data_IF_904793455667
#
_entry.id   IF_904793455667
#
_cell.length_a   1.000
_cell.length_b   1.000
_cell.length_c   1.000
_cell.angle_alpha   90.00
_cell.angle_beta   90.00
_cell.angle_gamma   90.00
#
_symmetry.space_group_name_H-M   'P 1'
#
loop_
_entity.id
_entity.type
_entity.pdbx_description
1 polymer ?
2 polymer ?
3 polymer ?
4 polymer ?
5 non-polymer ?
6 non-polymer ?
7 non-polymer ?
8 non-polymer ?
9 non-polymer ?
10 non-polymer ?
11 water ?
#
loop_
_entity_poly.entity_id
_entity_poly.type
_entity_poly.pdbx_seq_one_letter_code
_entity_poly.pdbx_strand_id
2 'polydeoxyribonucleotide' '(DC)(DG)(DG)(DC)(DG)(DT)(DA)(DC)(DG)' ?
3 'polydeoxyribonucleotide' '(DC)(DG)(DT)(DA)' ?
4 'polydeoxyribonucleotide' '(DG)(DC)(DC)(DG)' ?
#
# COMPACT_ATOMS: atom_id res chain seq x y z
N UNK A 10 -18.25 8.95 14.90
CA UNK A 10 -17.16 8.80 13.95
C UNK A 10 -15.82 9.22 14.58
N UNK A 11 -15.01 8.27 15.01
CA UNK A 11 -13.72 8.62 15.62
C UNK A 11 -12.77 9.24 14.60
N UNK A 12 -11.75 9.91 15.12
CA UNK A 12 -10.88 10.73 14.27
C UNK A 12 -9.80 9.91 13.58
N UNK A 13 -9.36 8.81 14.19
CA UNK A 13 -8.33 7.97 13.60
C UNK A 13 -8.98 6.85 12.78
N UNK A 14 -8.38 6.54 11.63
CA UNK A 14 -8.93 5.48 10.78
C UNK A 14 -8.84 4.12 11.44
N UNK A 15 -7.88 3.91 12.34
CA UNK A 15 -7.74 2.63 13.02
C UNK A 15 -8.79 2.43 14.12
N UNK A 16 -9.64 3.42 14.38
CA UNK A 16 -10.66 3.33 15.40
C UNK A 16 -12.02 2.94 14.86
N UNK A 17 -12.11 2.62 13.56
CA UNK A 17 -13.41 2.40 12.95
C UNK A 17 -13.27 1.36 11.86
N UNK A 18 -14.31 0.56 11.61
CA UNK A 18 -14.26 -0.40 10.50
C UNK A 18 -14.35 0.31 9.16
N UNK A 19 -13.48 -0.06 8.23
CA UNK A 19 -13.55 0.47 6.87
C UNK A 19 -13.63 -0.71 5.90
N UNK A 20 -14.79 -0.97 5.31
CA UNK A 20 -14.89 -2.12 4.40
C UNK A 20 -14.29 -1.74 3.05
N UNK A 21 -14.06 -2.78 2.27
CA UNK A 21 -13.46 -2.60 0.96
C UNK A 21 -14.38 -1.83 0.03
N UNK A 22 -15.64 -2.21 -0.04
CA UNK A 22 -16.63 -1.52 -0.84
C UNK A 22 -17.61 -0.82 0.10
N UNK A 23 -18.10 0.35 -0.31
CA UNK A 23 -18.86 1.20 0.59
C UNK A 23 -19.92 1.95 -0.20
N UNK A 24 -20.42 3.06 0.37
CA UNK A 24 -21.61 3.74 -0.13
C UNK A 24 -21.32 5.18 -0.55
N UNK A 25 -20.05 5.54 -0.73
CA UNK A 25 -19.66 6.89 -1.11
C UNK A 25 -18.47 6.84 -2.05
N UNK A 26 -18.50 5.90 -2.99
CA UNK A 26 -17.33 5.63 -3.84
C UNK A 26 -16.93 6.86 -4.64
N UNK A 27 -17.91 7.52 -5.28
CA UNK A 27 -17.59 8.68 -6.09
C UNK A 27 -16.98 9.81 -5.30
N UNK A 28 -17.50 10.05 -4.09
CA UNK A 28 -16.98 11.15 -3.27
C UNK A 28 -15.56 10.86 -2.81
N UNK A 29 -15.28 9.63 -2.37
CA UNK A 29 -13.94 9.31 -1.91
C UNK A 29 -12.93 9.36 -3.05
N UNK A 30 -13.32 8.91 -4.24
CA UNK A 30 -12.40 8.94 -5.37
C UNK A 30 -12.01 10.37 -5.72
N UNK A 31 -12.96 11.30 -5.64
CA UNK A 31 -12.66 12.70 -5.94
C UNK A 31 -11.67 13.29 -4.93
N UNK A 32 -11.89 13.02 -3.64
CA UNK A 32 -10.98 13.54 -2.62
C UNK A 32 -9.59 12.92 -2.75
N UNK A 33 -9.51 11.66 -3.16
CA UNK A 33 -8.22 11.01 -3.31
C UNK A 33 -7.48 11.52 -4.54
N UNK A 34 -8.17 12.05 -5.55
CA UNK A 34 -7.50 12.78 -6.62
C UNK A 34 -6.73 13.96 -6.06
N UNK A 35 -7.40 14.77 -5.23
CA UNK A 35 -6.75 15.94 -4.65
C UNK A 35 -5.62 15.53 -3.72
N UNK A 36 -5.79 14.43 -2.98
CA UNK A 36 -4.71 13.92 -2.15
C UNK A 36 -3.50 13.55 -3.00
N UNK A 37 -3.75 12.79 -4.07
CA UNK A 37 -2.67 12.40 -4.98
C UNK A 37 -1.95 13.63 -5.53
N UNK A 38 -2.71 14.62 -6.00
CA UNK A 38 -2.09 15.81 -6.56
C UNK A 38 -1.29 16.56 -5.50
N UNK A 39 -1.80 16.62 -4.27
CA UNK A 39 -1.04 17.24 -3.19
C UNK A 39 0.31 16.56 -3.01
N UNK A 40 0.34 15.23 -3.10
CA UNK A 40 1.60 14.52 -2.99
C UNK A 40 2.56 14.84 -4.14
N UNK A 41 2.02 14.98 -5.35
CA UNK A 41 2.86 15.34 -6.49
C UNK A 41 3.53 16.69 -6.29
N UNK A 42 2.96 17.55 -5.46
CA UNK A 42 3.53 18.87 -5.19
C UNK A 42 4.30 18.92 -3.88
N UNK A 43 4.42 17.79 -3.17
CA UNK A 43 5.18 17.76 -1.95
C UNK A 43 4.45 18.24 -0.72
N UNK A 44 3.12 18.31 -0.75
CA UNK A 44 2.33 18.77 0.38
C UNK A 44 1.78 17.55 1.12
N UNK A 45 2.63 16.97 1.97
CA UNK A 45 2.25 15.76 2.70
C UNK A 45 1.08 16.03 3.64
N UNK A 46 1.03 17.20 4.24
CA UNK A 46 -0.05 17.51 5.16
C UNK A 46 -1.40 17.50 4.47
N UNK A 47 -1.50 18.20 3.33
CA UNK A 47 -2.75 18.24 2.59
C UNK A 47 -3.12 16.86 2.06
N UNK A 48 -2.14 16.09 1.60
CA UNK A 48 -2.40 14.73 1.15
C UNK A 48 -3.07 13.92 2.26
N UNK A 49 -2.54 14.02 3.48
CA UNK A 49 -3.09 13.26 4.60
C UNK A 49 -4.53 13.67 4.88
N UNK A 50 -4.81 14.98 4.91
CA UNK A 50 -6.16 15.44 5.21
C UNK A 50 -7.15 14.92 4.16
N UNK A 51 -6.80 15.03 2.88
CA UNK A 51 -7.70 14.54 1.84
C UNK A 51 -7.84 13.03 1.90
N UNK A 52 -6.76 12.31 2.21
CA UNK A 52 -6.84 10.87 2.39
C UNK A 52 -7.74 10.52 3.58
N UNK A 53 -7.58 11.22 4.70
CA UNK A 53 -8.40 10.95 5.87
C UNK A 53 -9.86 11.28 5.60
N UNK A 54 -10.13 12.42 4.96
CA UNK A 54 -11.51 12.78 4.64
C UNK A 54 -12.14 11.74 3.73
N UNK A 55 -11.40 11.29 2.72
CA UNK A 55 -11.89 10.22 1.86
C UNK A 55 -12.20 8.97 2.66
N UNK A 56 -11.32 8.61 3.60
CA UNK A 56 -11.51 7.38 4.37
C UNK A 56 -12.73 7.49 5.28
N UNK A 57 -12.99 8.67 5.83
CA UNK A 57 -14.18 8.86 6.66
C UNK A 57 -15.43 8.47 5.88
N UNK A 58 -15.52 8.92 4.64
CA UNK A 58 -16.67 8.58 3.80
C UNK A 58 -16.74 7.09 3.53
N UNK A 59 -15.59 6.44 3.38
CA UNK A 59 -15.59 4.98 3.20
C UNK A 59 -16.21 4.28 4.40
N UNK A 60 -16.09 4.86 5.60
CA UNK A 60 -16.55 4.24 6.82
C UNK A 60 -18.01 4.55 7.15
N UNK A 61 -18.66 5.40 6.34
CA UNK A 61 -20.03 5.77 6.64
C UNK A 61 -20.98 4.63 6.29
N UNK A 62 -22.12 4.53 6.99
CA UNK A 62 -23.04 3.41 6.76
C UNK A 62 -23.99 3.60 5.58
N UNK A 63 -24.01 4.76 4.94
CA UNK A 63 -24.92 5.01 3.84
C UNK A 63 -24.39 6.19 3.04
N UNK A 64 -24.97 6.47 1.87
CA UNK A 64 -24.46 7.57 1.04
C UNK A 64 -24.72 8.92 1.68
N UNK A 65 -23.75 9.83 1.50
CA UNK A 65 -23.95 11.24 1.81
C UNK A 65 -24.80 11.85 0.70
N UNK A 66 -25.97 12.38 1.07
CA UNK A 66 -26.87 13.00 0.11
C UNK A 66 -27.00 14.50 0.28
N UNK A 67 -26.68 15.03 1.46
CA UNK A 67 -26.80 16.46 1.73
C UNK A 67 -25.54 16.93 2.44
N UNK A 68 -25.22 18.22 2.25
CA UNK A 68 -24.04 18.78 2.89
C UNK A 68 -24.13 18.70 4.41
N UNK A 69 -25.34 18.81 4.97
CA UNK A 69 -25.50 18.81 6.42
C UNK A 69 -25.00 17.52 7.06
N UNK A 70 -24.95 16.43 6.30
CA UNK A 70 -24.47 15.16 6.85
C UNK A 70 -22.95 15.14 7.06
N UNK A 71 -22.25 16.18 6.61
CA UNK A 71 -20.82 16.31 6.90
C UNK A 71 -20.54 17.00 8.22
N UNK A 72 -21.52 17.70 8.79
CA UNK A 72 -21.32 18.39 10.05
C UNK A 72 -20.91 17.41 11.13
N UNK A 73 -19.84 17.73 11.85
CA UNK A 73 -19.33 16.89 12.91
C UNK A 73 -18.42 15.77 12.45
N UNK A 74 -18.30 15.52 11.16
CA UNK A 74 -17.41 14.47 10.70
C UNK A 74 -15.96 14.95 10.79
N UNK A 75 -15.05 14.16 11.34
CA UNK A 75 -13.66 14.60 11.43
C UNK A 75 -13.04 14.74 10.05
N UNK A 76 -12.14 15.73 9.94
CA UNK A 76 -11.32 15.98 8.76
C UNK A 76 -12.10 16.58 7.60
N UNK A 77 -13.32 17.06 7.83
CA UNK A 77 -14.07 17.79 6.81
C UNK A 77 -14.14 19.26 7.22
N UNK A 78 -13.35 20.09 6.55
CA UNK A 78 -13.38 21.52 6.76
C UNK A 78 -13.94 22.24 5.54
N UNK A 79 -13.52 23.48 5.34
CA UNK A 79 -14.05 24.28 4.22
C UNK A 79 -13.74 23.63 2.88
N UNK A 80 -12.53 23.13 2.69
CA UNK A 80 -12.12 22.66 1.37
C UNK A 80 -12.80 21.35 1.01
N UNK A 81 -12.62 20.32 1.85
CA UNK A 81 -13.20 19.02 1.55
C UNK A 81 -14.72 19.09 1.46
N UNK A 82 -15.34 19.94 2.28
CA UNK A 82 -16.80 20.07 2.23
C UNK A 82 -17.24 20.72 0.92
N UNK A 83 -16.51 21.73 0.46
CA UNK A 83 -16.84 22.37 -0.81
C UNK A 83 -16.74 21.37 -1.95
N UNK A 84 -15.74 20.50 -1.91
CA UNK A 84 -15.61 19.46 -2.93
C UNK A 84 -16.86 18.60 -2.96
N UNK A 85 -17.26 18.07 -1.79
CA UNK A 85 -18.45 17.22 -1.73
C UNK A 85 -19.69 17.99 -2.18
N UNK A 86 -19.81 19.25 -1.73
CA UNK A 86 -20.97 20.05 -2.07
C UNK A 86 -21.15 20.14 -3.59
N UNK A 87 -20.07 20.44 -4.31
CA UNK A 87 -20.19 20.60 -5.76
C UNK A 87 -20.55 19.28 -6.43
N UNK A 88 -19.98 18.17 -5.96
CA UNK A 88 -20.33 16.87 -6.52
C UNK A 88 -21.80 16.54 -6.27
N UNK A 89 -22.29 16.84 -5.06
CA UNK A 89 -23.71 16.61 -4.77
C UNK A 89 -24.59 17.49 -5.65
N UNK A 90 -24.23 18.77 -5.81
CA UNK A 90 -25.06 19.71 -6.54
C UNK A 90 -24.96 19.56 -8.06
N UNK A 91 -23.76 19.23 -8.61
CA UNK A 91 -23.56 19.19 -10.05
C UNK A 91 -22.98 17.88 -10.56
N UNK A 92 -22.70 16.92 -9.69
CA UNK A 92 -22.06 15.69 -10.11
C UNK A 92 -20.61 15.82 -10.51
N UNK A 93 -20.04 17.02 -10.41
CA UNK A 93 -18.66 17.27 -10.81
C UNK A 93 -18.09 18.35 -9.90
N UNK A 94 -16.80 18.24 -9.59
CA UNK A 94 -16.08 19.27 -8.85
C UNK A 94 -15.06 19.91 -9.79
N UNK A 95 -15.18 21.23 -9.98
CA UNK A 95 -14.36 21.91 -10.97
C UNK A 95 -12.87 21.75 -10.66
N UNK A 96 -12.49 21.89 -9.40
CA UNK A 96 -11.08 21.75 -9.04
C UNK A 96 -10.57 20.35 -9.39
N UNK A 97 -11.37 19.33 -9.07
CA UNK A 97 -10.96 17.95 -9.34
C UNK A 97 -10.77 17.73 -10.84
N UNK A 98 -11.72 18.21 -11.64
CA UNK A 98 -11.61 18.04 -13.09
C UNK A 98 -10.41 18.81 -13.63
N UNK A 99 -10.14 20.00 -13.09
CA UNK A 99 -8.98 20.76 -13.55
C UNK A 99 -7.68 20.01 -13.25
N UNK A 100 -7.61 19.34 -12.10
CA UNK A 100 -6.45 18.51 -11.80
C UNK A 100 -6.38 17.34 -12.78
N UNK A 101 -7.51 16.66 -12.97
CA UNK A 101 -7.53 15.47 -13.83
C UNK A 101 -6.87 15.73 -15.19
N UNK A 102 -7.24 16.83 -15.84
CA UNK A 102 -6.79 17.09 -17.20
C UNK A 102 -5.53 17.96 -17.26
N UNK A 103 -4.93 18.29 -16.12
CA UNK A 103 -3.72 19.10 -16.14
C UNK A 103 -2.54 18.26 -16.60
N UNK A 104 -1.64 18.89 -17.37
CA UNK A 104 -0.46 18.18 -17.86
C UNK A 104 0.44 17.78 -16.70
N UNK A 105 0.47 18.58 -15.63
CA UNK A 105 1.29 18.26 -14.46
C UNK A 105 0.81 16.97 -13.80
N UNK A 106 -0.49 16.88 -13.51
CA UNK A 106 -1.02 15.69 -12.84
C UNK A 106 -0.84 14.45 -13.69
N UNK A 107 -1.20 14.54 -14.97
CA UNK A 107 -1.16 13.36 -15.82
C UNK A 107 0.26 12.81 -15.97
N UNK A 108 1.24 13.71 -16.10
CA UNK A 108 2.62 13.26 -16.29
C UNK A 108 3.23 12.75 -14.99
N UNK A 109 3.00 13.46 -13.88
CA UNK A 109 3.50 12.97 -12.60
C UNK A 109 2.91 11.62 -12.25
N UNK A 110 1.63 11.41 -12.55
CA UNK A 110 1.02 10.09 -12.34
C UNK A 110 1.69 9.05 -13.24
N UNK A 111 1.85 9.36 -14.52
CA UNK A 111 2.49 8.44 -15.45
C UNK A 111 3.88 8.05 -14.97
N UNK A 112 4.67 9.03 -14.53
CA UNK A 112 6.05 8.76 -14.15
C UNK A 112 6.15 8.04 -12.81
N UNK A 113 5.39 8.48 -11.80
CA UNK A 113 5.44 7.84 -10.50
C UNK A 113 4.92 6.40 -10.53
N UNK A 114 4.10 6.05 -11.53
CA UNK A 114 3.65 4.68 -11.67
C UNK A 114 4.78 3.73 -12.05
N UNK A 115 5.88 4.26 -12.57
CA UNK A 115 7.01 3.42 -12.97
C UNK A 115 7.71 2.89 -11.71
N UNK A 116 7.97 1.59 -11.70
CA UNK A 116 8.73 0.98 -10.62
C UNK A 116 10.17 1.52 -10.63
N UNK A 117 10.56 2.18 -9.54
CA UNK A 117 11.86 2.81 -9.46
C UNK A 117 11.84 4.32 -9.58
N UNK A 118 10.66 4.91 -9.80
CA UNK A 118 10.50 6.35 -9.95
C UNK A 118 9.56 6.84 -8.85
N UNK A 119 10.05 7.78 -8.04
CA UNK A 119 9.23 8.44 -7.05
C UNK A 119 8.89 9.86 -7.46
N UNK A 120 8.24 10.56 -6.53
CA UNK A 120 7.79 11.93 -6.80
C UNK A 120 8.97 12.82 -7.18
N UNK A 121 10.07 12.70 -6.43
CA UNK A 121 11.20 13.60 -6.67
C UNK A 121 11.82 13.38 -8.05
N UNK A 122 11.97 12.12 -8.46
CA UNK A 122 12.51 11.85 -9.79
C UNK A 122 11.55 12.32 -10.87
N UNK A 123 10.26 11.97 -10.75
CA UNK A 123 9.28 12.40 -11.74
C UNK A 123 9.24 13.91 -11.86
N UNK A 124 9.28 14.61 -10.72
CA UNK A 124 9.27 16.06 -10.78
C UNK A 124 10.48 16.59 -11.55
N UNK A 125 11.66 16.03 -11.28
CA UNK A 125 12.87 16.51 -11.96
C UNK A 125 12.74 16.31 -13.46
N UNK A 126 12.33 15.11 -13.88
CA UNK A 126 12.07 14.85 -15.30
C UNK A 126 11.03 15.81 -15.86
N UNK A 127 9.98 16.12 -15.10
CA UNK A 127 8.96 17.05 -15.58
C UNK A 127 9.57 18.43 -15.83
N UNK A 128 10.38 18.92 -14.89
CA UNK A 128 11.03 20.21 -15.08
C UNK A 128 11.99 20.19 -16.25
N UNK A 129 12.57 19.03 -16.56
CA UNK A 129 13.45 18.90 -17.71
C UNK A 129 12.70 18.86 -19.03
N UNK A 130 11.36 18.85 -19.00
CA UNK A 130 10.56 18.83 -20.21
C UNK A 130 10.08 17.47 -20.63
N UNK A 131 10.45 16.41 -19.93
CA UNK A 131 10.01 15.07 -20.29
C UNK A 131 8.54 14.88 -19.95
N UNK A 132 7.81 14.17 -20.82
CA UNK A 132 6.37 14.01 -20.68
C UNK A 132 5.85 12.61 -20.90
N UNK A 133 6.51 11.77 -21.71
CA UNK A 133 6.00 10.46 -22.09
C UNK A 133 7.01 9.38 -21.72
N UNK A 134 6.53 8.13 -21.72
CA UNK A 134 7.43 7.01 -21.48
C UNK A 134 8.49 6.92 -22.56
N UNK A 135 8.10 7.15 -23.82
CA UNK A 135 9.08 7.09 -24.91
C UNK A 135 10.13 8.18 -24.76
N UNK A 136 9.79 9.31 -24.14
CA UNK A 136 10.81 10.32 -23.84
C UNK A 136 11.88 9.73 -22.91
N UNK A 137 11.46 8.86 -21.98
CA UNK A 137 12.41 8.24 -21.07
C UNK A 137 13.23 7.16 -21.77
N UNK A 138 12.59 6.38 -22.62
CA UNK A 138 13.30 5.30 -23.31
C UNK A 138 14.37 5.85 -24.25
N UNK A 139 14.15 7.04 -24.81
CA UNK A 139 15.11 7.61 -25.76
C UNK A 139 16.42 7.98 -25.08
N UNK A 140 16.37 8.37 -23.81
CA UNK A 140 17.55 8.77 -23.04
C UNK A 140 17.76 7.78 -21.90
N UNK A 141 18.15 6.53 -22.21
CA UNK A 141 18.27 5.52 -21.16
C UNK A 141 19.48 5.71 -20.26
N UNK A 142 20.41 6.58 -20.63
CA UNK A 142 21.59 6.80 -19.80
C UNK A 142 21.22 7.38 -18.44
N UNK A 143 20.10 8.10 -18.36
CA UNK A 143 19.67 8.75 -17.13
C UNK A 143 18.81 7.85 -16.26
N UNK A 144 18.84 6.53 -16.48
CA UNK A 144 17.98 5.60 -15.76
C UNK A 144 18.82 4.64 -14.93
N UNK A 145 18.34 4.36 -13.72
CA UNK A 145 18.91 3.29 -12.92
C UNK A 145 18.50 1.95 -13.49
N UNK A 146 19.24 0.90 -13.09
CA UNK A 146 18.88 -0.45 -13.49
C UNK A 146 17.46 -0.78 -13.05
N UNK A 147 17.08 -0.34 -11.85
CA UNK A 147 15.73 -0.56 -11.36
C UNK A 147 14.70 0.12 -12.26
N UNK A 148 14.98 1.36 -12.68
CA UNK A 148 14.05 2.09 -13.53
C UNK A 148 13.99 1.50 -14.93
N UNK A 149 15.11 0.95 -15.42
CA UNK A 149 15.09 0.30 -16.72
C UNK A 149 14.19 -0.92 -16.71
N UNK A 150 14.20 -1.68 -15.62
CA UNK A 150 13.31 -2.83 -15.50
C UNK A 150 11.86 -2.39 -15.36
N UNK A 151 11.60 -1.36 -14.56
CA UNK A 151 10.25 -0.86 -14.41
C UNK A 151 9.68 -0.31 -15.70
N UNK A 152 10.53 0.35 -16.50
CA UNK A 152 10.07 0.93 -17.76
C UNK A 152 9.85 -0.15 -18.81
N UNK A 153 10.77 -1.12 -18.90
CA UNK A 153 10.59 -2.21 -19.86
C UNK A 153 9.33 -3.02 -19.55
N UNK A 154 9.08 -3.30 -18.27
CA UNK A 154 7.95 -4.12 -17.86
C UNK A 154 6.71 -3.29 -17.53
N UNK A 155 6.72 -1.99 -17.84
CA UNK A 155 5.67 -1.09 -17.38
C UNK A 155 4.29 -1.56 -17.83
N UNK A 156 4.17 -2.02 -19.08
CA UNK A 156 2.86 -2.39 -19.60
C UNK A 156 2.26 -3.55 -18.81
N UNK A 157 3.02 -4.63 -18.63
CA UNK A 157 2.53 -5.74 -17.84
C UNK A 157 2.23 -5.31 -16.41
N UNK A 158 3.12 -4.50 -15.81
CA UNK A 158 2.92 -4.10 -14.42
C UNK A 158 1.72 -3.18 -14.25
N UNK A 159 1.22 -2.59 -15.34
CA UNK A 159 0.03 -1.76 -15.27
C UNK A 159 -1.26 -2.56 -15.31
N UNK A 160 -1.19 -3.87 -15.62
CA UNK A 160 -2.39 -4.70 -15.63
C UNK A 160 -2.64 -5.26 -14.23
N UNK A 161 -3.89 -5.28 -13.74
CA UNK A 161 -4.13 -5.78 -12.39
C UNK A 161 -3.75 -7.24 -12.23
N UNK A 162 -3.15 -7.55 -11.09
CA UNK A 162 -2.95 -8.93 -10.68
C UNK A 162 -4.27 -9.46 -10.14
N UNK A 163 -4.67 -10.64 -10.58
CA UNK A 163 -5.95 -11.21 -10.19
C UNK A 163 -5.79 -12.17 -9.03
N UNK A 164 -6.80 -12.20 -8.15
CA UNK A 164 -6.77 -13.14 -7.04
C UNK A 164 -6.62 -14.56 -7.53
N UNK A 165 -7.16 -14.86 -8.71
CA UNK A 165 -7.01 -16.19 -9.30
C UNK A 165 -5.60 -16.48 -9.77
N UNK A 166 -4.74 -15.46 -9.88
CA UNK A 166 -3.32 -15.68 -10.14
C UNK A 166 -2.54 -16.03 -8.87
N UNK A 167 -3.09 -15.71 -7.70
CA UNK A 167 -2.26 -15.64 -6.50
C UNK A 167 -1.91 -17.03 -5.99
N UNK A 168 -2.88 -17.94 -5.98
CA UNK A 168 -2.64 -19.27 -5.40
C UNK A 168 -1.51 -20.00 -6.13
N UNK A 169 -1.56 -20.02 -7.45
CA UNK A 169 -0.48 -20.64 -8.21
C UNK A 169 0.86 -20.01 -7.89
N UNK A 170 0.89 -18.68 -7.79
CA UNK A 170 2.13 -17.98 -7.47
C UNK A 170 2.61 -18.31 -6.06
N UNK A 171 1.70 -18.38 -5.10
CA UNK A 171 2.10 -18.73 -3.74
C UNK A 171 2.71 -20.13 -3.70
N UNK A 172 2.25 -21.03 -4.57
CA UNK A 172 2.76 -22.39 -4.56
C UNK A 172 4.22 -22.45 -5.00
N UNK A 173 4.61 -21.68 -6.02
CA UNK A 173 6.00 -21.71 -6.46
C UNK A 173 6.90 -21.06 -5.42
N UNK A 174 6.42 -20.00 -4.76
CA UNK A 174 7.21 -19.40 -3.69
C UNK A 174 7.39 -20.39 -2.54
N UNK A 175 6.32 -21.07 -2.15
CA UNK A 175 6.40 -22.03 -1.07
C UNK A 175 7.38 -23.15 -1.38
N UNK A 176 7.44 -23.55 -2.66
CA UNK A 176 8.36 -24.63 -3.03
C UNK A 176 9.80 -24.18 -2.85
N UNK A 177 10.12 -22.98 -3.33
CA UNK A 177 11.46 -22.43 -3.12
C UNK A 177 11.74 -22.22 -1.64
N UNK A 178 10.75 -21.72 -0.90
CA UNK A 178 10.93 -21.47 0.53
C UNK A 178 11.17 -22.78 1.27
N UNK A 179 10.43 -23.83 0.92
CA UNK A 179 10.60 -25.11 1.60
C UNK A 179 11.96 -25.72 1.40
N UNK A 180 12.55 -25.52 0.22
CA UNK A 180 13.92 -26.00 -0.01
C UNK A 180 14.93 -25.12 0.70
N UNK A 181 14.69 -23.81 0.72
CA UNK A 181 15.61 -22.90 1.40
C UNK A 181 15.66 -23.19 2.89
N UNK A 182 14.51 -23.51 3.49
CA UNK A 182 14.44 -23.78 4.92
C UNK A 182 13.19 -24.59 5.23
N UNK A 183 13.30 -25.92 5.30
CA UNK A 183 12.13 -26.74 5.65
C UNK A 183 11.45 -26.23 6.91
N UNK A 184 10.12 -26.21 6.87
CA UNK A 184 9.33 -25.69 7.96
C UNK A 184 8.96 -24.22 7.84
N UNK A 185 9.64 -23.48 6.97
CA UNK A 185 9.28 -22.08 6.77
C UNK A 185 7.93 -21.96 6.10
N UNK A 186 7.21 -20.89 6.42
CA UNK A 186 5.85 -20.70 5.95
C UNK A 186 5.74 -19.43 5.13
N UNK A 187 4.74 -19.39 4.25
CA UNK A 187 4.46 -18.24 3.40
C UNK A 187 3.03 -17.81 3.69
N UNK A 188 2.85 -16.53 4.01
CA UNK A 188 1.55 -15.96 4.32
C UNK A 188 1.22 -14.84 3.35
N UNK A 189 0.07 -14.96 2.68
CA UNK A 189 -0.40 -13.90 1.82
C UNK A 189 -0.81 -12.69 2.66
N UNK A 190 -0.26 -11.53 2.30
CA UNK A 190 -0.55 -10.28 3.01
C UNK A 190 -1.03 -9.23 2.03
N UNK A 191 -0.75 -7.96 2.32
CA UNK A 191 -1.10 -6.89 1.39
C UNK A 191 -2.59 -6.81 1.11
N UNK A 192 -2.91 -6.22 -0.04
CA UNK A 192 -4.30 -5.93 -0.37
C UNK A 192 -5.17 -7.16 -0.46
N UNK A 193 -4.62 -8.26 -0.98
CA UNK A 193 -5.42 -9.47 -1.14
C UNK A 193 -5.89 -10.02 0.19
N UNK A 194 -5.10 -9.86 1.25
CA UNK A 194 -5.55 -10.32 2.57
C UNK A 194 -6.70 -9.46 3.08
N UNK A 195 -6.79 -8.20 2.65
CA UNK A 195 -7.92 -7.36 3.00
C UNK A 195 -9.16 -7.63 2.17
N UNK A 196 -9.11 -8.63 1.28
CA UNK A 196 -10.25 -9.01 0.47
C UNK A 196 -10.25 -8.47 -0.94
N UNK A 197 -9.23 -7.71 -1.34
CA UNK A 197 -9.19 -7.20 -2.71
C UNK A 197 -9.21 -8.35 -3.70
N UNK A 198 -9.90 -8.14 -4.81
CA UNK A 198 -9.92 -9.11 -5.90
C UNK A 198 -8.86 -8.83 -6.96
N UNK A 199 -8.25 -7.64 -6.92
CA UNK A 199 -7.14 -7.29 -7.79
C UNK A 199 -6.07 -6.59 -6.97
N UNK A 200 -4.88 -6.49 -7.55
CA UNK A 200 -3.80 -5.80 -6.88
C UNK A 200 -2.73 -5.35 -7.86
N UNK A 201 -1.91 -4.41 -7.39
CA UNK A 201 -0.75 -3.98 -8.18
C UNK A 201 0.42 -4.92 -8.01
N UNK A 202 0.38 -5.80 -7.02
CA UNK A 202 1.45 -6.76 -6.76
C UNK A 202 0.88 -7.86 -5.86
N UNK A 203 1.75 -8.79 -5.47
CA UNK A 203 1.45 -9.79 -4.45
C UNK A 203 2.50 -9.66 -3.36
N UNK A 204 2.05 -9.60 -2.10
CA UNK A 204 2.92 -9.41 -0.95
C UNK A 204 2.91 -10.68 -0.11
N UNK A 205 4.09 -11.25 0.14
CA UNK A 205 4.23 -12.49 0.89
C UNK A 205 5.10 -12.26 2.12
N UNK A 206 4.63 -12.74 3.27
CA UNK A 206 5.37 -12.68 4.52
C UNK A 206 5.85 -14.08 4.87
N UNK A 207 7.16 -14.21 5.12
CA UNK A 207 7.81 -15.49 5.36
C UNK A 207 8.34 -15.53 6.79
N UNK A 208 8.18 -16.66 7.46
CA UNK A 208 8.74 -16.84 8.79
C UNK A 208 9.03 -18.32 9.01
N UNK A 209 9.46 -18.65 10.24
CA UNK A 209 9.74 -20.02 10.62
C UNK A 209 9.38 -20.15 12.09
N UNK A 210 8.76 -21.26 12.52
CA UNK A 210 8.28 -21.34 13.91
C UNK A 210 9.38 -21.37 14.95
N UNK A 211 10.62 -21.66 14.58
CA UNK A 211 11.75 -21.69 15.51
C UNK A 211 12.49 -20.36 15.40
N UNK A 212 12.35 -19.53 16.45
CA UNK A 212 12.99 -18.23 16.47
C UNK A 212 14.47 -18.34 16.13
N UNK A 213 14.91 -17.52 15.17
CA UNK A 213 16.29 -17.48 14.74
C UNK A 213 16.56 -18.24 13.46
N UNK A 214 15.79 -19.28 13.18
CA UNK A 214 16.03 -20.09 11.99
C UNK A 214 15.81 -19.31 10.70
N UNK A 215 15.06 -18.21 10.76
CA UNK A 215 14.78 -17.42 9.56
C UNK A 215 15.94 -16.51 9.16
N UNK A 216 16.95 -16.37 10.01
CA UNK A 216 18.08 -15.50 9.68
C UNK A 216 18.76 -15.97 8.41
N UNK A 217 19.00 -15.03 7.49
CA UNK A 217 19.65 -15.32 6.23
C UNK A 217 18.79 -16.06 5.23
N UNK A 218 17.48 -16.08 5.41
CA UNK A 218 16.61 -16.91 4.59
C UNK A 218 16.39 -16.32 3.20
N UNK A 219 16.18 -15.01 3.11
CA UNK A 219 15.66 -14.44 1.87
C UNK A 219 16.66 -14.57 0.72
N UNK A 220 17.97 -14.36 0.95
CA UNK A 220 18.91 -14.65 -0.14
C UNK A 220 18.79 -16.06 -0.68
N UNK A 221 18.64 -17.05 0.20
CA UNK A 221 18.49 -18.43 -0.24
C UNK A 221 17.20 -18.62 -1.03
N UNK A 222 16.12 -17.94 -0.64
CA UNK A 222 14.87 -18.03 -1.37
C UNK A 222 15.02 -17.41 -2.76
N UNK A 223 15.61 -16.22 -2.82
CA UNK A 223 15.74 -15.53 -4.10
C UNK A 223 16.64 -16.29 -5.06
N UNK A 224 17.73 -16.87 -4.56
CA UNK A 224 18.63 -17.63 -5.42
C UNK A 224 17.91 -18.83 -6.03
N UNK A 225 17.06 -19.50 -5.25
CA UNK A 225 16.32 -20.64 -5.77
C UNK A 225 15.26 -20.21 -6.78
N UNK A 226 14.54 -19.13 -6.49
CA UNK A 226 13.58 -18.60 -7.45
C UNK A 226 14.27 -18.24 -8.75
N UNK A 227 15.44 -17.57 -8.67
CA UNK A 227 16.16 -17.20 -9.87
C UNK A 227 16.63 -18.44 -10.63
N UNK A 228 17.02 -19.49 -9.90
CA UNK A 228 17.43 -20.74 -10.55
C UNK A 228 16.28 -21.39 -11.31
N UNK A 229 15.05 -21.21 -10.82
CA UNK A 229 13.87 -21.70 -11.53
C UNK A 229 13.53 -20.86 -12.76
N UNK A 230 14.26 -19.78 -13.02
CA UNK A 230 13.96 -18.92 -14.15
C UNK A 230 12.73 -18.06 -13.97
N UNK A 231 12.33 -17.81 -12.72
CA UNK A 231 11.08 -17.12 -12.44
C UNK A 231 11.25 -15.63 -12.14
N UNK A 232 12.48 -15.17 -11.95
CA UNK A 232 12.74 -13.79 -11.54
C UNK A 232 13.20 -13.01 -12.77
N UNK A 233 12.36 -12.08 -13.22
CA UNK A 233 12.76 -11.17 -14.28
C UNK A 233 13.62 -10.03 -13.74
N UNK A 234 13.45 -9.68 -12.48
CA UNK A 234 14.26 -8.63 -11.87
C UNK A 234 14.22 -8.73 -10.35
N UNK A 235 15.38 -8.59 -9.73
CA UNK A 235 15.47 -8.24 -8.32
C UNK A 235 16.84 -7.65 -8.06
N UNK A 236 16.93 -6.85 -7.00
CA UNK A 236 18.17 -6.16 -6.67
C UNK A 236 19.24 -7.16 -6.28
N UNK A 256 23.11 -9.54 2.76
CA UNK A 256 22.08 -9.77 3.77
C UNK A 256 20.91 -8.82 3.58
N UNK A 257 19.71 -9.36 3.42
CA UNK A 257 18.51 -8.53 3.29
C UNK A 257 17.31 -9.31 3.78
N UNK A 258 16.24 -8.58 4.07
CA UNK A 258 15.01 -9.16 4.61
C UNK A 258 13.76 -8.74 3.85
N UNK A 259 13.87 -7.81 2.90
CA UNK A 259 12.77 -7.45 2.01
C UNK A 259 13.29 -7.51 0.57
N UNK A 260 12.44 -8.02 -0.32
CA UNK A 260 12.79 -8.13 -1.74
C UNK A 260 11.63 -7.65 -2.60
N UNK A 261 11.92 -6.74 -3.51
CA UNK A 261 10.93 -6.20 -4.44
C UNK A 261 11.34 -6.71 -5.82
N UNK A 262 10.63 -7.71 -6.31
CA UNK A 262 11.06 -8.36 -7.54
C UNK A 262 9.95 -8.30 -8.58
N UNK A 263 10.34 -8.68 -9.79
CA UNK A 263 9.44 -8.84 -10.91
C UNK A 263 9.49 -10.31 -11.30
N UNK A 264 8.34 -10.97 -11.27
CA UNK A 264 8.17 -12.40 -11.44
C UNK A 264 7.57 -12.70 -12.80
N UNK A 265 7.91 -13.87 -13.31
CA UNK A 265 7.30 -14.43 -14.50
C UNK A 265 6.08 -15.27 -14.12
N UNK A 266 4.91 -14.80 -14.45
CA UNK A 266 3.67 -15.50 -14.14
C UNK A 266 3.09 -16.15 -15.39
N UNK A 267 2.81 -17.46 -15.37
CA UNK A 267 2.30 -18.12 -16.58
C UNK A 267 0.98 -17.52 -17.04
N UNK A 268 0.78 -17.49 -18.35
CA UNK A 268 -0.46 -17.08 -18.99
C UNK A 268 -0.74 -18.09 -20.10
N UNK A 269 -1.98 -18.11 -20.61
CA UNK A 269 -2.27 -19.03 -21.73
C UNK A 269 -1.31 -18.84 -22.91
N UNK A 270 -0.50 -19.86 -23.16
CA UNK A 270 0.46 -19.85 -24.25
C UNK A 270 1.59 -18.85 -24.11
N UNK A 271 1.77 -18.25 -22.93
CA UNK A 271 2.75 -17.20 -22.73
C UNK A 271 2.93 -16.93 -21.23
N UNK A 272 3.15 -15.67 -20.86
CA UNK A 272 3.44 -15.31 -19.47
C UNK A 272 3.38 -13.79 -19.38
N UNK A 273 3.28 -13.29 -18.16
CA UNK A 273 3.31 -11.85 -17.94
C UNK A 273 4.16 -11.54 -16.73
N UNK A 274 4.75 -10.34 -16.74
CA UNK A 274 5.51 -9.86 -15.60
C UNK A 274 4.57 -9.35 -14.50
N UNK A 275 4.86 -9.73 -13.27
CA UNK A 275 4.09 -9.33 -12.10
C UNK A 275 5.03 -8.90 -11.00
N UNK A 276 4.65 -7.88 -10.24
CA UNK A 276 5.42 -7.44 -9.09
C UNK A 276 5.11 -8.32 -7.90
N UNK A 277 6.16 -8.79 -7.21
CA UNK A 277 6.01 -9.63 -6.02
C UNK A 277 6.96 -9.10 -4.96
N UNK A 278 6.44 -8.90 -3.76
CA UNK A 278 7.24 -8.47 -2.61
C UNK A 278 7.36 -9.63 -1.64
N UNK A 279 8.59 -9.89 -1.18
CA UNK A 279 8.85 -10.90 -0.16
C UNK A 279 9.50 -10.23 1.04
N UNK A 280 9.03 -10.59 2.23
CA UNK A 280 9.59 -10.07 3.47
C UNK A 280 9.71 -11.22 4.47
N UNK A 281 10.82 -11.26 5.19
CA UNK A 281 11.07 -12.25 6.22
C UNK A 281 11.00 -11.57 7.57
N UNK A 282 10.43 -12.26 8.55
CA UNK A 282 10.37 -11.79 9.92
C UNK A 282 10.57 -12.98 10.85
N UNK A 283 11.24 -12.79 11.99
CA UNK A 283 11.24 -13.84 13.00
C UNK A 283 9.85 -14.00 13.59
N UNK A 284 9.54 -15.22 14.04
CA UNK A 284 8.18 -15.51 14.46
C UNK A 284 7.78 -14.60 15.63
N UNK A 285 8.75 -14.15 16.42
CA UNK A 285 8.45 -13.22 17.50
C UNK A 285 7.88 -11.90 16.97
N UNK A 286 8.29 -11.50 15.77
CA UNK A 286 7.82 -10.26 15.16
C UNK A 286 6.71 -10.48 14.15
N UNK A 287 6.36 -11.73 13.87
CA UNK A 287 5.38 -12.03 12.82
C UNK A 287 4.07 -11.26 12.99
N UNK A 288 3.47 -11.17 14.17
CA UNK A 288 2.23 -10.39 14.28
C UNK A 288 2.39 -8.93 13.87
N UNK A 289 3.54 -8.33 14.20
CA UNK A 289 3.78 -6.93 13.83
C UNK A 289 4.01 -6.79 12.33
N UNK A 290 4.69 -7.76 11.73
CA UNK A 290 4.94 -7.70 10.29
C UNK A 290 3.66 -7.98 9.52
N UNK A 291 2.88 -8.96 9.95
CA UNK A 291 1.60 -9.24 9.32
C UNK A 291 0.69 -8.03 9.39
N UNK A 292 0.63 -7.38 10.56
CA UNK A 292 -0.19 -6.18 10.71
C UNK A 292 0.25 -5.08 9.75
N UNK A 293 1.56 -4.80 9.72
CA UNK A 293 2.05 -3.74 8.88
C UNK A 293 1.87 -4.02 7.40
N UNK A 294 2.21 -5.24 6.97
CA UNK A 294 2.14 -5.58 5.55
C UNK A 294 0.73 -5.87 5.06
N UNK A 295 -0.24 -5.99 5.95
CA UNK A 295 -1.62 -6.16 5.52
C UNK A 295 -2.32 -4.84 5.26
N UNK A 296 -1.83 -3.76 5.85
CA UNK A 296 -2.31 -2.42 5.50
C UNK A 296 -3.71 -2.15 6.02
N UNK A 297 -4.45 -1.24 5.37
CA UNK A 297 -3.97 -0.46 4.22
C UNK A 297 -2.84 0.47 4.62
N UNK A 298 -2.24 1.14 3.64
CA UNK A 298 -1.18 2.10 3.92
C UNK A 298 -1.67 3.18 4.88
N UNK A 299 -2.82 3.80 4.56
CA UNK A 299 -3.36 4.82 5.44
C UNK A 299 -3.68 4.26 6.81
N UNK A 300 -4.25 3.05 6.86
CA UNK A 300 -4.57 2.42 8.14
C UNK A 300 -3.33 2.30 9.02
N UNK A 301 -2.19 1.92 8.42
CA UNK A 301 -0.99 1.73 9.22
C UNK A 301 -0.39 3.05 9.68
N UNK A 302 -0.40 4.07 8.80
CA UNK A 302 0.03 5.40 9.22
C UNK A 302 -0.82 5.90 10.38
N UNK A 303 -2.14 5.75 10.27
CA UNK A 303 -3.05 6.18 11.33
C UNK A 303 -2.82 5.38 12.60
N UNK A 304 -2.57 4.07 12.45
CA UNK A 304 -2.36 3.22 13.62
C UNK A 304 -1.07 3.60 14.35
N UNK A 305 0.00 3.88 13.61
CA UNK A 305 1.25 4.30 14.24
C UNK A 305 1.12 5.69 14.85
N UNK A 306 0.36 6.57 14.20
CA UNK A 306 0.10 7.89 14.76
C UNK A 306 -0.73 7.78 16.04
N UNK A 307 -1.78 6.95 16.01
CA UNK A 307 -2.57 6.71 17.21
C UNK A 307 -1.70 6.18 18.34
N UNK A 308 -0.91 5.14 18.05
CA UNK A 308 -0.05 4.53 19.05
C UNK A 308 0.81 5.57 19.75
N UNK A 309 1.54 6.38 18.97
CA UNK A 309 2.47 7.34 19.55
C UNK A 309 1.73 8.48 20.25
N UNK A 310 0.78 9.10 19.55
CA UNK A 310 0.20 10.34 20.05
C UNK A 310 -0.82 10.09 21.16
N UNK A 311 -1.59 9.00 21.07
CA UNK A 311 -2.63 8.74 22.06
C UNK A 311 -2.16 7.83 23.18
N UNK A 312 -1.26 6.88 22.91
CA UNK A 312 -0.86 5.89 23.89
C UNK A 312 0.61 5.98 24.30
N UNK A 313 1.41 6.81 23.64
CA UNK A 313 2.80 6.94 24.02
C UNK A 313 3.66 5.75 23.68
N UNK A 314 3.25 4.92 22.73
CA UNK A 314 3.98 3.74 22.33
C UNK A 314 4.40 3.87 20.87
N UNK A 315 5.53 3.26 20.53
CA UNK A 315 6.14 3.38 19.22
C UNK A 315 5.96 2.08 18.47
N UNK A 316 5.29 2.15 17.32
CA UNK A 316 4.88 0.96 16.56
C UNK A 316 5.55 0.93 15.21
N UNK A 317 6.09 -0.23 14.84
CA UNK A 317 6.53 -0.49 13.47
C UNK A 317 6.28 -1.96 13.18
N UNK A 318 6.77 -2.44 12.03
CA UNK A 318 6.56 -3.82 11.63
C UNK A 318 7.42 -4.80 12.39
N UNK A 319 8.25 -4.32 13.33
CA UNK A 319 9.09 -5.18 14.15
C UNK A 319 8.59 -5.35 15.57
N UNK A 320 7.80 -4.41 16.08
CA UNK A 320 7.38 -4.49 17.46
C UNK A 320 6.70 -3.21 17.90
N UNK A 321 6.39 -3.18 19.20
CA UNK A 321 5.72 -2.05 19.83
C UNK A 321 6.49 -1.71 21.09
N UNK A 322 7.02 -0.49 21.15
CA UNK A 322 8.01 -0.11 22.14
C UNK A 322 7.43 0.89 23.12
N UNK A 323 7.63 0.63 24.42
CA UNK A 323 7.29 1.58 25.47
C UNK A 323 8.54 2.40 25.77
N UNK A 324 8.60 3.68 25.39
CA UNK A 324 9.84 4.45 25.60
C UNK A 324 10.08 4.81 27.05
N UNK A 325 9.07 4.72 27.92
CA UNK A 325 9.28 5.01 29.34
C UNK A 325 9.89 3.81 30.05
N UNK A 326 9.25 2.64 29.93
CA UNK A 326 9.82 1.42 30.48
C UNK A 326 11.01 0.92 29.66
N UNK A 327 11.16 1.40 28.42
CA UNK A 327 12.19 0.91 27.51
C UNK A 327 12.04 -0.59 27.29
N UNK A 328 10.81 -1.02 27.04
CA UNK A 328 10.50 -2.42 26.84
C UNK A 328 9.66 -2.61 25.58
N UNK A 329 9.76 -3.80 25.01
CA UNK A 329 8.95 -4.18 23.85
C UNK A 329 7.80 -5.07 24.30
N UNK A 330 6.62 -4.81 23.74
CA UNK A 330 5.47 -5.67 23.96
C UNK A 330 5.66 -6.97 23.19
N UNK A 331 5.43 -8.10 23.85
CA UNK A 331 5.38 -9.38 23.17
C UNK A 331 3.97 -9.59 22.63
N UNK A 332 3.87 -10.02 21.38
CA UNK A 332 2.60 -10.27 20.74
C UNK A 332 2.63 -11.64 20.08
N UNK A 333 1.60 -12.44 20.34
CA UNK A 333 1.42 -13.72 19.67
C UNK A 333 0.43 -13.65 18.51
N UNK A 334 -0.27 -12.52 18.35
CA UNK A 334 -1.30 -12.40 17.33
C UNK A 334 -1.57 -10.93 17.07
N UNK A 335 -2.23 -10.65 15.95
CA UNK A 335 -2.70 -9.31 15.69
C UNK A 335 -3.67 -8.85 16.78
N UNK A 336 -4.53 -9.76 17.26
CA UNK A 336 -5.45 -9.43 18.32
C UNK A 336 -4.71 -8.88 19.54
N UNK A 337 -3.58 -9.49 19.88
CA UNK A 337 -2.76 -8.98 20.99
C UNK A 337 -2.42 -7.51 20.78
N UNK A 338 -2.05 -7.14 19.55
CA UNK A 338 -1.59 -5.78 19.31
C UNK A 338 -2.73 -4.78 19.48
N UNK A 339 -3.89 -5.09 18.90
CA UNK A 339 -5.05 -4.22 19.08
C UNK A 339 -5.37 -4.05 20.56
N UNK A 340 -5.29 -5.13 21.33
CA UNK A 340 -5.58 -5.05 22.76
C UNK A 340 -4.56 -4.16 23.47
N UNK A 341 -3.28 -4.36 23.17
CA UNK A 341 -2.24 -3.51 23.75
C UNK A 341 -2.58 -2.04 23.57
N UNK A 342 -3.03 -1.66 22.38
CA UNK A 342 -3.29 -0.28 22.04
C UNK A 342 -4.67 0.20 22.47
N UNK A 343 -5.46 -0.66 23.11
CA UNK A 343 -6.79 -0.26 23.54
C UNK A 343 -7.76 -0.01 22.42
N UNK A 344 -7.61 -0.72 21.30
CA UNK A 344 -8.50 -0.59 20.15
C UNK A 344 -9.31 -1.87 19.97
N UNK A 345 -10.56 -1.72 19.56
CA UNK A 345 -11.34 -2.90 19.19
C UNK A 345 -10.70 -3.56 17.98
N UNK A 346 -10.66 -4.89 18.01
CA UNK A 346 -10.04 -5.63 16.92
C UNK A 346 -10.79 -5.38 15.61
N UNK A 347 -10.03 -5.21 14.54
CA UNK A 347 -10.59 -5.09 13.20
C UNK A 347 -9.99 -6.19 12.33
N UNK A 348 -10.79 -7.05 11.71
CA UNK A 348 -10.23 -8.03 10.79
C UNK A 348 -9.63 -7.35 9.58
N UNK A 349 -8.77 -8.02 8.82
CA UNK A 349 -8.15 -7.37 7.66
C UNK A 349 -9.16 -6.75 6.71
N UNK A 350 -10.32 -7.39 6.53
CA UNK A 350 -11.33 -6.88 5.62
C UNK A 350 -11.89 -5.54 6.04
N UNK A 351 -11.72 -5.15 7.31
CA UNK A 351 -12.20 -3.87 7.82
C UNK A 351 -11.07 -2.87 8.02
N UNK A 352 -9.91 -3.12 7.42
CA UNK A 352 -8.78 -2.20 7.47
C UNK A 352 -8.55 -1.49 6.15
N UNK A 353 -9.58 -1.39 5.32
CA UNK A 353 -9.46 -0.77 4.00
C UNK A 353 -9.63 0.74 4.07
N UNK A 354 -8.86 1.38 4.94
CA UNK A 354 -8.89 2.82 5.09
C UNK A 354 -8.35 3.51 3.84
#
# INVERSE_FOLDING_TARGET
GSAAASPAWMPAYACQRPTPLTHHNTGLSEALEILAEAAGFEGSEGRLLTFCRAASVLKALPSPVTTLSQLQGLPHFGEHSSRVVQELLEHGVCEEVERVRRSERYQTMKLFTQIFGVGVKTADRWYREGLRTLDDLREQPQKLTQQQKAGLQHHQDLSTPVLRSDVDALQQVVEEAVGQALPGATVTLTGGFRRGKLQGHDVDFLITHPKEGQEAGLLPRVMCRLQDQGLILYHQHQHSCCESPTRLAQQSHMDAFERSFCIFRLPQPGSWKAVRVDLVVAPVSQFPFALLGWTGSKLFQRELRRFSRKEKGLWLNSHGLFDPEQKTFFQAASEEDIFRHLGLEYLPPEQRNA
#
